data_IF_319797030911
#
_entry.id   IF_319797030911
#
_cell.length_a   1.000
_cell.length_b   1.000
_cell.length_c   1.000
_cell.angle_alpha   90.00
_cell.angle_beta   90.00
_cell.angle_gamma   90.00
#
_symmetry.space_group_name_H-M   'P 1'
#
loop_
_entity.id
_entity.type
_entity.pdbx_description
1 polymer ?
#
# COMPACT_ATOMS: atom_id res chain seq x y z
N UNK A 1 3.85 34.30 -0.64
CA UNK A 1 3.98 33.04 -1.16
C UNK A 1 3.19 31.86 -0.30
N UNK A 2 1.87 31.28 -0.12
CA UNK A 2 1.69 30.41 0.35
C UNK A 2 2.52 28.92 0.16
N UNK A 3 3.25 28.65 1.07
CA UNK A 3 4.29 27.15 1.08
C UNK A 3 3.19 26.00 0.89
N UNK A 4 3.13 25.67 -0.06
CA UNK A 4 1.83 24.61 -0.34
C UNK A 4 2.95 23.24 0.34
N UNK A 5 2.55 22.81 1.38
CA UNK A 5 3.12 21.77 2.03
C UNK A 5 2.83 20.71 1.12
N UNK A 6 3.71 19.76 0.74
CA UNK A 6 3.48 18.64 -0.09
C UNK A 6 2.44 17.98 0.54
N UNK A 7 1.32 17.23 0.26
CA UNK A 7 0.44 16.48 0.67
C UNK A 7 1.28 15.03 0.86
N UNK A 8 1.78 14.60 1.94
CA UNK A 8 2.26 13.75 2.43
C UNK A 8 1.15 12.50 2.93
N UNK A 9 1.01 11.70 2.22
CA UNK A 9 -0.02 10.43 2.97
C UNK A 9 0.54 9.23 3.80
N UNK A 10 0.36 8.97 4.33
CA UNK A 10 1.00 7.44 4.94
C UNK A 10 0.02 6.25 4.93
N UNK A 11 0.22 5.25 4.81
CA UNK A 11 -0.27 3.94 4.46
C UNK A 11 0.12 3.35 5.24
N UNK A 12 -0.22 2.80 6.40
CA UNK A 12 0.20 1.78 7.31
C UNK A 12 -0.36 0.23 6.67
N UNK A 13 0.79 -0.89 6.82
CA UNK A 13 0.77 -2.17 6.36
C UNK A 13 -0.40 -3.13 7.52
N UNK A 14 -1.55 -3.50 7.03
CA UNK A 14 -2.32 -3.84 8.33
C UNK A 14 -1.83 -5.30 8.25
N UNK A 15 -1.81 -5.96 6.67
CA UNK A 15 -1.90 -7.67 6.04
C UNK A 15 -0.94 -7.69 4.78
N UNK A 16 -0.12 -8.69 4.53
CA UNK A 16 0.44 -8.44 3.59
C UNK A 16 0.33 -10.56 3.30
N UNK A 17 0.23 -10.28 1.77
CA UNK A 17 0.08 -12.05 1.16
C UNK A 17 1.10 -11.79 0.26
N UNK A 18 2.16 -12.95 -0.10
CA UNK A 18 2.46 -13.35 -1.35
C UNK A 18 1.57 -13.76 -2.34
N UNK A 19 1.24 -13.56 -3.18
CA UNK A 19 0.42 -14.17 -4.29
C UNK A 19 0.66 -15.20 -5.62
N UNK A 20 2.22 -15.41 -5.65
CA UNK A 20 2.65 -15.91 -6.75
C UNK A 20 3.72 -16.98 -5.75
N UNK A 21 3.51 -18.59 -6.41
CA UNK A 21 4.53 -19.49 -6.44
C UNK A 21 6.27 -19.01 -6.36
N UNK A 22 6.17 -18.28 -6.99
CA UNK A 22 7.27 -17.13 -7.31
C UNK A 22 7.98 -16.26 -6.42
N UNK A 23 7.00 -15.76 -5.86
CA UNK A 23 7.54 -14.38 -4.98
C UNK A 23 7.19 -13.25 -5.64
N UNK A 24 6.79 -13.09 -6.67
CA UNK A 24 6.94 -11.69 -7.83
C UNK A 24 6.14 -11.10 -7.45
N UNK A 25 4.94 -11.30 -6.36
CA UNK A 25 4.03 -9.91 -6.51
C UNK A 25 3.32 -10.47 -4.90
N UNK A 26 3.74 -9.03 -4.61
CA UNK A 26 2.93 -8.90 -3.12
C UNK A 26 1.49 -8.22 -2.84
N UNK A 27 0.83 -8.08 -2.23
CA UNK A 27 -0.60 -7.76 -1.91
C UNK A 27 -0.69 -7.26 -0.79
N UNK A 28 -0.98 -6.26 -0.20
CA UNK A 28 -0.72 -5.33 0.81
C UNK A 28 -2.24 -4.65 1.71
N UNK A 29 -3.08 -5.16 2.60
CA UNK A 29 -3.87 -4.29 3.05
C UNK A 29 -2.78 -3.39 3.45
N UNK A 30 -3.69 -1.87 3.38
CA UNK A 30 -3.05 -0.31 3.86
C UNK A 30 -3.62 0.16 4.66
N UNK A 31 -4.13 0.74 6.02
CA UNK A 31 -5.06 2.09 6.63
C UNK A 31 -4.49 2.57 6.09
N UNK A 32 -5.22 4.20 5.76
CA UNK A 32 -4.87 5.49 5.05
C UNK A 32 -5.18 5.74 6.58
N UNK A 33 -4.07 7.47 6.54
CA UNK A 33 -4.14 8.22 7.90
C UNK A 33 -5.31 9.04 7.63
N UNK A 34 -6.37 8.98 6.28
CA UNK A 34 -7.59 9.63 6.65
C UNK A 34 -8.76 8.73 6.72
N UNK A 35 -8.32 8.13 7.37
CA UNK A 35 -9.42 6.64 7.41
C UNK A 35 -10.07 5.94 6.42
N UNK A 36 -9.37 6.09 5.28
CA UNK A 36 -9.50 4.85 4.36
C UNK A 36 -8.86 3.91 4.47
N UNK A 37 -9.02 2.72 3.26
CA UNK A 37 -8.65 1.72 3.23
C UNK A 37 -7.44 1.31 2.18
N UNK A 38 -6.52 0.64 2.11
CA UNK A 38 -6.33 0.36 0.23
C UNK A 38 -5.99 -0.97 -0.15
N UNK A 39 -5.70 -1.60 -1.17
CA UNK A 39 -5.21 -2.97 -1.33
C UNK A 39 -3.66 -2.65 -2.52
N UNK A 40 -3.23 -2.12 -1.90
CA UNK A 40 -1.85 -2.36 -2.98
C UNK A 40 -1.22 -3.43 -3.44
N UNK A 41 -0.54 -3.61 -4.35
CA UNK A 41 0.62 -4.22 -4.73
C UNK A 41 1.54 -3.80 -5.59
N UNK A 42 2.63 -4.94 -5.13
CA UNK A 42 3.84 -4.35 -5.39
C UNK A 42 4.61 -5.81 -6.22
N UNK A 43 5.23 -5.89 -7.59
CA UNK A 43 6.07 -6.24 -8.24
C UNK A 43 7.67 -6.11 -7.39
N UNK A 44 7.61 -6.77 -6.85
CA UNK A 44 8.90 -6.39 -6.28
C UNK A 44 9.54 -7.86 -5.45
N UNK A 45 10.99 -8.02 -5.14
CA UNK A 45 11.71 -9.01 -4.62
C UNK A 45 12.18 -8.71 -3.19
N UNK A 46 11.26 -7.41 -2.66
CA UNK A 46 11.27 -7.41 -1.37
C UNK A 46 10.09 -7.12 -0.65
N UNK A 47 10.00 -7.96 0.34
CA UNK A 47 8.50 -8.25 1.30
C UNK A 47 8.35 -7.29 2.57
N UNK A 48 7.69 -6.56 2.77
CA UNK A 48 6.96 -5.83 3.51
C UNK A 48 6.04 -6.30 5.37
N UNK A 49 6.36 -5.80 6.26
CA UNK A 49 5.71 -6.77 7.21
C UNK A 49 4.57 -5.44 7.40
N UNK A 50 3.53 -6.14 8.47
CA UNK A 50 2.63 -5.75 8.73
C UNK A 50 3.11 -4.57 9.90
N UNK A 51 2.35 -3.17 10.23
CA UNK A 51 3.41 -2.58 10.71
C UNK A 51 4.10 -1.05 10.13
N UNK A 52 4.82 -1.53 8.44
CA UNK A 52 5.33 -0.55 8.04
C UNK A 52 4.61 0.42 7.23
N UNK A 53 5.06 1.34 7.02
CA UNK A 53 4.49 2.57 6.36
C UNK A 53 4.73 2.76 5.22
N UNK A 54 4.37 2.85 4.23
CA UNK A 54 4.41 3.69 2.49
C UNK A 54 3.75 4.81 2.56
N UNK A 55 4.84 5.60 2.24
CA UNK A 55 4.77 7.13 2.69
C UNK A 55 4.47 7.13 0.68
N UNK A 56 3.36 8.18 0.37
CA UNK A 56 3.08 8.88 -0.71
C UNK A 56 3.46 10.25 -0.56
N UNK A 57 4.57 10.91 -1.37
CA UNK A 57 5.00 12.01 -1.60
C UNK A 57 5.04 12.59 -2.76
N UNK A 58 4.09 13.66 -2.99
CA UNK A 58 4.53 14.37 -4.33
C UNK A 58 4.41 13.21 -5.41
N UNK A 59 3.26 12.32 -5.87
CA UNK A 59 2.98 10.84 -6.18
C UNK A 59 4.31 10.19 -6.67
N UNK A 60 5.21 9.85 -5.60
CA UNK A 60 6.24 9.36 -5.58
C UNK A 60 6.10 8.01 -4.04
N UNK A 61 6.11 7.26 -4.19
CA UNK A 61 5.82 5.85 -3.04
C UNK A 61 7.28 5.49 -2.08
N UNK A 62 7.45 5.44 -1.27
CA UNK A 62 8.36 4.73 0.04
C UNK A 62 8.33 4.14 0.89
N UNK A 63 8.78 2.83 0.98
CA UNK A 63 9.05 2.43 2.26
C UNK A 63 10.68 2.68 3.04
N UNK A 64 10.36 2.70 4.08
CA UNK A 64 12.15 3.28 4.73
C UNK A 64 13.07 3.85 3.57
N UNK A 65 13.17 4.81 3.27
CA UNK A 65 13.94 5.62 2.43
C UNK A 65 13.55 5.04 0.81
N UNK A 66 13.11 3.64 1.03
CA UNK A 66 12.80 3.13 -0.29
C UNK A 66 12.16 3.78 -1.48
N UNK A 67 12.57 3.68 -2.63
CA UNK A 67 11.48 4.05 -3.42
C UNK A 67 10.67 2.52 -3.87
N UNK A 68 9.57 2.36 -4.36
CA UNK A 68 8.47 1.79 -4.30
C UNK A 68 7.30 2.07 -5.70
N UNK A 69 6.62 1.12 -6.48
CA UNK A 69 6.12 1.60 -7.03
C UNK A 69 4.70 0.66 -7.15
N UNK A 70 3.74 1.21 -6.36
CA UNK A 70 2.76 0.60 -6.36
C UNK A 70 1.69 -0.01 -8.04
N UNK A 71 1.21 -0.97 -8.01
CA UNK A 71 0.07 -0.70 -8.86
C UNK A 71 -1.05 -0.50 -8.85
N UNK A 72 -1.82 -0.15 -10.35
CA UNK A 72 -2.49 1.27 -9.71
C UNK A 72 -3.77 -0.11 -8.72
N UNK A 73 -4.40 1.12 -7.90
CA UNK A 73 -5.13 0.63 -6.51
C UNK A 73 -6.29 1.95 -6.78
N UNK A 74 -7.03 1.16 -5.65
CA UNK A 74 -7.95 2.43 -5.20
C UNK A 74 -8.33 2.47 -3.90
N UNK A 75 -8.86 3.88 -3.14
CA UNK A 75 -9.17 3.68 -1.66
C UNK A 75 -10.01 3.19 -1.79
N UNK A 76 -10.77 2.58 -0.23
CA UNK A 76 -11.83 2.08 -0.26
C UNK A 76 -12.31 1.79 1.19
N UNK A 77 -13.07 1.55 1.79
CA UNK A 77 -13.72 1.60 3.60
C UNK A 77 -13.22 0.08 3.76
N UNK A 78 -13.17 -0.09 4.98
CA UNK A 78 -12.38 -1.13 5.53
C UNK A 78 -13.34 -2.74 5.07
N UNK A 79 -14.20 -3.08 5.31
CA UNK A 79 -14.75 -3.81 4.74
C UNK A 79 -14.58 -4.26 3.68
N UNK A 80 -14.52 -3.08 2.74
CA UNK A 80 -14.07 -3.49 1.00
C UNK A 80 -12.45 -3.82 1.02
N UNK A 81 -11.62 -3.33 1.60
CA UNK A 81 -10.50 -3.59 1.27
C UNK A 81 -10.06 -5.06 1.56
N UNK A 82 -10.50 -5.00 3.16
CA UNK A 82 -10.36 -6.42 3.36
C UNK A 82 -10.97 -7.78 2.65
N UNK A 83 -12.23 -7.59 2.23
CA UNK A 83 -13.07 -7.95 1.13
C UNK A 83 -12.14 -8.89 -0.14
N UNK A 84 -11.74 -6.98 -0.86
CA UNK A 84 -10.82 -7.49 -1.73
C UNK A 84 -9.28 -8.17 -1.32
N UNK A 85 -8.81 -7.72 -0.44
CA UNK A 85 -7.24 -8.42 0.28
C UNK A 85 -7.58 -10.22 0.21
N UNK A 86 -8.65 -10.71 0.53
CA UNK A 86 -9.32 -11.93 1.05
C UNK A 86 -9.55 -12.40 -0.88
N UNK A 87 -9.80 -12.10 -1.25
CA UNK A 87 -10.63 -12.71 -2.82
C UNK A 87 -10.11 -12.38 -3.69
N UNK A 88 -8.53 -11.88 -3.55
CA UNK A 88 -7.76 -11.87 -4.13
C UNK A 88 -6.86 -12.90 -4.90
N UNK A 89 -7.16 -13.10 -6.14
CA UNK A 89 -6.58 -14.32 -6.57
C UNK A 89 -7.44 -15.78 -6.14
N UNK A 90 -8.66 -15.91 -5.55
CA UNK A 90 -9.14 -16.63 -5.05
C UNK A 90 -9.95 -17.85 -6.73
#
# INVERSE_FOLDING_TARGET
MKKTTPSEMRCQIIHQRTLSELGLISLYEVSVNNGKYAVIRLDNDQTFQAGDIFKCINNLWYCDEKLIHPMSFQYVDQAEAQRSFLEYER
#
